data_IF_342292242207
#
_entry.id   IF_342292242207
#
_cell.length_a   1.000
_cell.length_b   1.000
_cell.length_c   1.000
_cell.angle_alpha   90.00
_cell.angle_beta   90.00
_cell.angle_gamma   90.00
#
_symmetry.space_group_name_H-M   'P 1'
#
loop_
_entity.id
_entity.type
_entity.pdbx_description
1 polymer ?
#
# COMPACT_ATOMS: atom_id res chain seq x y z
N UNK A 1 -26.47 5.13 -22.68
CA UNK A 1 -27.74 5.98 -22.13
C UNK A 1 -26.85 7.61 -22.04
N UNK A 2 -27.40 8.66 -21.72
CA UNK A 2 -26.24 10.04 -21.29
C UNK A 2 -26.08 9.54 -20.02
N UNK A 3 -24.95 10.80 -19.66
CA UNK A 3 -24.17 10.64 -18.56
C UNK A 3 -25.43 11.12 -17.26
N UNK A 4 -25.62 10.15 -15.98
CA UNK A 4 -26.37 10.71 -15.24
C UNK A 4 -25.90 12.03 -13.92
N UNK A 5 -26.76 12.49 -12.85
CA UNK A 5 -26.13 13.55 -12.22
C UNK A 5 -25.32 12.47 -11.43
N UNK A 6 -25.32 11.41 -10.97
CA UNK A 6 -25.14 10.47 -10.10
C UNK A 6 -23.33 9.92 -10.88
N UNK A 7 -23.51 9.83 -12.01
CA UNK A 7 -22.42 9.51 -12.49
C UNK A 7 -20.87 10.81 -12.41
N UNK A 8 -21.57 12.31 -12.57
CA UNK A 8 -20.63 13.24 -12.66
C UNK A 8 -20.51 13.24 -11.49
N UNK A 9 -21.04 13.29 -10.14
CA UNK A 9 -20.61 13.03 -8.66
C UNK A 9 -19.69 11.98 -8.88
N UNK A 10 -19.88 11.20 -9.17
CA UNK A 10 -18.61 9.95 -8.95
C UNK A 10 -17.59 10.60 -9.56
N UNK A 11 -17.05 11.14 -10.72
CA UNK A 11 -16.33 10.95 -11.66
C UNK A 11 -15.76 12.64 -11.06
N UNK A 12 -16.79 13.06 -10.28
CA UNK A 12 -15.94 14.92 -9.22
C UNK A 12 -14.90 14.05 -8.16
N UNK A 13 -15.74 13.15 -7.53
CA UNK A 13 -15.29 12.66 -5.53
C UNK A 13 -14.11 11.92 -6.05
N UNK A 14 -13.96 10.94 -7.19
CA UNK A 14 -12.99 10.24 -7.30
C UNK A 14 -11.71 10.82 -8.15
N UNK A 15 -11.66 12.34 -8.77
CA UNK A 15 -10.62 12.85 -9.28
C UNK A 15 -9.38 12.86 -9.55
N UNK A 16 -9.31 12.58 -7.54
CA UNK A 16 -7.83 12.58 -6.88
C UNK A 16 -7.80 11.68 -6.22
N UNK A 17 -8.13 10.46 -7.37
CA UNK A 17 -7.45 8.83 -6.42
C UNK A 17 -7.24 8.26 -7.75
N UNK A 18 -5.76 6.97 -7.04
CA UNK A 18 -6.17 5.80 -8.48
C UNK A 18 -7.23 5.66 -8.82
N UNK A 19 -7.45 5.85 -10.25
CA UNK A 19 -9.29 5.31 -10.71
C UNK A 19 -9.07 4.85 -12.16
N UNK A 20 -9.77 4.36 -12.53
CA UNK A 20 -9.96 3.29 -13.74
C UNK A 20 -11.58 3.88 -14.65
N UNK A 21 -11.30 4.32 -15.22
CA UNK A 21 -12.73 4.85 -15.91
C UNK A 21 -13.36 4.12 -16.84
N UNK A 22 -14.47 2.94 -16.82
CA UNK A 22 -14.50 2.08 -18.06
C UNK A 22 -15.68 2.30 -18.50
N UNK A 23 -15.79 3.04 -20.34
CA UNK A 23 -17.01 3.23 -20.91
C UNK A 23 -17.31 1.81 -21.19
N UNK A 24 -18.80 1.06 -20.71
CA UNK A 24 -19.50 -0.40 -21.24
C UNK A 24 -20.24 0.23 -22.87
N UNK A 25 -20.73 -1.11 -23.20
CA UNK A 25 -21.09 -0.86 -24.17
C UNK A 25 -21.40 -0.53 -25.53
N UNK A 26 -19.83 -0.76 -25.90
CA UNK A 26 -19.65 -0.18 -27.24
C UNK A 26 -19.92 -0.39 -28.47
N UNK A 27 -20.37 -1.60 -28.06
CA UNK A 27 -21.56 -2.97 -29.38
C UNK A 27 -23.10 -2.08 -29.17
N UNK A 28 -23.55 -0.53 -28.50
CA UNK A 28 -24.67 -0.06 -29.05
C UNK A 28 -23.88 1.55 -29.15
N UNK A 29 -25.16 2.16 -30.37
CA UNK A 29 -24.81 3.60 -30.06
C UNK A 29 -24.37 4.30 -29.01
N UNK A 30 -23.28 5.05 -29.06
CA UNK A 30 -22.56 6.10 -28.67
C UNK A 30 -23.27 6.93 -27.73
N UNK A 31 -24.30 7.54 -26.83
CA UNK A 31 -25.06 8.50 -26.54
C UNK A 31 -24.69 9.17 -25.43
N UNK A 32 -22.98 9.05 -25.10
CA UNK A 32 -22.29 10.03 -24.18
C UNK A 32 -21.24 10.68 -25.13
N UNK A 33 -21.27 12.03 -25.04
CA UNK A 33 -20.30 13.07 -25.45
C UNK A 33 -19.32 12.89 -25.15
N UNK A 34 -18.40 12.67 -25.88
CA UNK A 34 -16.63 12.75 -25.31
C UNK A 34 -16.03 13.57 -24.89
N UNK A 35 -16.82 15.13 -25.17
CA UNK A 35 -16.33 16.20 -24.53
C UNK A 35 -16.24 16.00 -22.99
N UNK A 36 -17.70 15.44 -22.34
CA UNK A 36 -17.93 15.53 -21.09
C UNK A 36 -17.23 14.16 -20.40
N UNK A 37 -15.96 13.81 -21.14
CA UNK A 37 -15.62 12.58 -20.04
C UNK A 37 -13.75 13.22 -19.94
N UNK A 38 -13.36 12.87 -19.03
CA UNK A 38 -11.89 12.64 -18.69
C UNK A 38 -10.67 12.00 -19.56
N UNK A 39 -9.89 12.42 -19.57
CA UNK A 39 -8.65 11.35 -20.84
C UNK A 39 -8.92 10.27 -20.02
N UNK A 40 -7.91 8.80 -20.61
CA UNK A 40 -7.63 7.89 -19.74
C UNK A 40 -8.56 6.96 -20.00
N UNK A 41 -9.44 6.89 -20.75
CA UNK A 41 -10.94 5.99 -20.48
C UNK A 41 -10.96 4.68 -21.45
N UNK A 42 -11.24 3.66 -20.74
CA UNK A 42 -10.86 2.44 -21.63
C UNK A 42 -12.74 2.21 -22.17
N UNK A 43 -12.82 1.77 -23.65
CA UNK A 43 -13.85 1.61 -24.16
C UNK A 43 -13.82 0.17 -24.26
N UNK A 44 -15.01 -0.51 -23.27
CA UNK A 44 -14.97 -1.98 -23.32
C UNK A 44 -16.39 -2.35 -24.05
N UNK A 45 -16.61 -3.40 -24.76
CA UNK A 45 -17.53 -4.33 -25.15
C UNK A 45 -17.93 -5.65 -23.95
N UNK A 46 -18.23 -5.55 -22.74
CA UNK A 46 -18.46 -6.76 -22.23
C UNK A 46 -19.33 -7.92 -22.53
N UNK A 47 -20.06 -7.90 -23.36
CA UNK A 47 -21.19 -8.46 -24.08
C UNK A 47 -20.29 -8.93 -25.53
N UNK A 48 -19.15 -8.66 -26.05
CA UNK A 48 -18.54 -8.96 -26.86
C UNK A 48 -16.92 -9.28 -27.04
N UNK A 49 -17.32 -9.54 -25.49
CA UNK A 49 -15.30 -9.86 -24.77
C UNK A 49 -14.95 -8.67 -25.43
N UNK A 50 -15.02 -7.60 -25.76
CA UNK A 50 -14.06 -6.28 -26.53
C UNK A 50 -13.05 -5.41 -25.49
N UNK A 51 -11.96 -5.24 -25.58
CA UNK A 51 -10.99 -4.37 -24.79
C UNK A 51 -10.75 -5.25 -23.80
N UNK A 52 -11.12 -5.95 -23.31
CA UNK A 52 -11.07 -6.62 -22.05
C UNK A 52 -9.77 -6.36 -21.02
N UNK A 53 -8.83 -7.05 -22.34
CA UNK A 53 -7.62 -7.33 -21.82
C UNK A 53 -6.97 -5.72 -21.78
N UNK A 54 -7.37 -4.62 -22.04
CA UNK A 54 -6.89 -3.09 -21.38
C UNK A 54 -6.73 -2.74 -20.56
N UNK A 55 -7.98 -3.50 -19.79
CA UNK A 55 -8.27 -2.99 -18.32
C UNK A 55 -7.27 -4.06 -17.39
N UNK A 56 -6.69 -5.41 -17.97
CA UNK A 56 -5.40 -5.80 -17.26
C UNK A 56 -4.17 -5.33 -17.28
N UNK A 57 -3.99 -4.61 -18.98
CA UNK A 57 -2.87 -3.60 -18.72
C UNK A 57 -2.49 -2.70 -18.23
N UNK A 58 -3.91 -1.80 -18.15
CA UNK A 58 -3.95 -0.14 -17.04
C UNK A 58 -4.12 -0.84 -15.32
N UNK A 59 -4.43 -1.68 -15.07
CA UNK A 59 -4.21 -2.19 -13.73
C UNK A 59 -2.70 -2.40 -13.83
N UNK A 60 -2.25 -3.30 -14.21
CA UNK A 60 -0.50 -3.94 -14.37
C UNK A 60 0.34 -1.80 -14.26
N UNK A 61 -0.15 -1.35 -15.87
CA UNK A 61 0.77 0.19 -15.88
C UNK A 61 0.66 0.86 -13.64
N UNK A 62 -0.77 0.96 -13.37
CA UNK A 62 -1.01 1.76 -11.93
C UNK A 62 0.05 0.73 -10.76
N UNK A 63 -0.25 -0.33 -10.68
CA UNK A 63 0.49 -0.90 -10.43
C UNK A 63 2.04 -0.77 -10.60
N UNK A 64 2.68 -1.08 -11.42
CA UNK A 64 3.98 -0.98 -11.99
C UNK A 64 4.98 0.67 -12.18
N UNK A 65 4.03 1.31 -12.95
CA UNK A 65 4.51 2.93 -12.83
C UNK A 65 4.91 3.18 -11.17
N UNK A 66 3.93 2.95 -10.22
CA UNK A 66 4.29 3.19 -9.15
C UNK A 66 5.27 2.31 -8.29
N UNK A 67 5.42 1.08 -8.75
CA UNK A 67 6.90 -0.04 -8.30
C UNK A 67 7.97 0.10 -8.82
N UNK A 68 8.46 1.31 -9.73
CA UNK A 68 9.86 1.26 -10.46
C UNK A 68 10.90 1.61 -9.62
N UNK A 69 10.64 1.87 -8.32
CA UNK A 69 11.55 1.89 -7.60
C UNK A 69 11.77 0.49 -6.08
N UNK A 70 10.73 -0.05 -6.07
CA UNK A 70 10.91 -0.94 -4.91
C UNK A 70 10.59 -2.33 -5.18
N UNK A 71 10.38 -2.92 -6.11
CA UNK A 71 10.03 -3.73 -6.61
C UNK A 71 11.20 -4.87 -6.43
N UNK A 72 12.67 -4.64 -6.06
CA UNK A 72 13.50 -5.66 -5.72
C UNK A 72 14.24 -5.72 -4.25
N UNK A 73 13.85 -4.71 -3.11
CA UNK A 73 13.77 -4.89 -2.14
C UNK A 73 12.15 -5.14 -0.92
N UNK A 74 10.95 -5.27 -1.75
CA UNK A 74 9.94 -5.27 -1.61
C UNK A 74 9.47 -6.19 0.05
N UNK A 75 10.24 -7.48 -0.63
CA UNK A 75 10.03 -8.79 0.07
C UNK A 75 10.89 -8.76 0.95
N UNK A 76 11.47 -7.87 1.33
CA UNK A 76 12.60 -7.88 3.10
C UNK A 76 11.08 -7.37 4.10
N UNK A 77 10.24 -6.29 3.66
CA UNK A 77 9.33 -5.81 4.38
C UNK A 77 8.08 -5.27 4.16
N UNK A 78 7.74 -6.50 3.50
CA UNK A 78 6.02 -6.80 3.36
C UNK A 78 5.18 -7.26 4.87
N UNK A 79 6.12 -7.42 6.19
CA UNK A 79 5.26 -7.64 7.07
C UNK A 79 5.12 -5.82 7.68
N UNK A 80 3.72 -5.61 8.09
CA UNK A 80 3.28 -4.89 8.48
C UNK A 80 3.64 -4.71 9.93
N UNK A 81 3.57 -5.61 10.61
CA UNK A 81 4.60 -5.81 11.85
C UNK A 81 6.18 -5.47 11.73
N UNK A 82 6.73 -5.90 11.08
CA UNK A 82 8.39 -5.79 10.66
C UNK A 82 8.81 -4.01 10.72
N UNK A 83 7.50 -3.62 9.96
CA UNK A 83 6.93 -1.83 9.35
C UNK A 83 7.52 -1.33 10.89
N UNK A 84 6.26 -1.65 11.52
CA UNK A 84 5.93 -1.03 12.98
C UNK A 84 7.11 -1.35 13.38
N UNK A 85 7.88 -1.84 14.12
CA UNK A 85 8.76 -2.93 14.66
C UNK A 85 10.25 -1.73 14.45
N UNK A 86 10.45 -1.48 13.03
CA UNK A 86 11.58 -0.79 12.47
C UNK A 86 11.67 0.99 12.98
N UNK A 87 10.14 1.35 12.57
CA UNK A 87 9.63 2.17 12.50
C UNK A 87 9.73 2.73 14.59
N UNK A 88 9.52 1.90 15.38
CA UNK A 88 10.09 2.41 16.62
C UNK A 88 11.35 2.24 17.11
N UNK A 89 12.17 1.23 16.17
CA UNK A 89 13.66 1.23 16.59
C UNK A 89 14.54 2.64 16.14
N UNK A 90 13.77 3.19 15.07
CA UNK A 90 14.40 4.20 14.19
C UNK A 90 14.21 5.34 15.09
N UNK A 91 12.57 5.67 16.05
CA UNK A 91 12.24 6.50 16.83
C UNK A 91 12.96 6.35 17.91
N UNK A 92 13.50 5.42 18.51
CA UNK A 92 14.41 5.20 19.54
C UNK A 92 15.63 5.42 19.69
N UNK A 93 16.14 5.44 18.69
CA UNK A 93 17.36 5.80 17.82
C UNK A 93 17.42 7.29 17.81
N UNK A 94 16.74 7.69 17.47
CA UNK A 94 16.32 9.64 17.23
C UNK A 94 16.19 10.14 18.64
N UNK A 95 15.56 9.39 19.89
CA UNK A 95 15.93 10.22 21.11
C UNK A 95 17.09 9.96 21.39
N UNK A 96 17.74 8.80 21.27
CA UNK A 96 19.50 8.64 21.37
C UNK A 96 20.02 9.83 20.94
N UNK A 97 19.85 10.36 19.35
CA UNK A 97 20.65 11.23 19.28
C UNK A 97 20.36 12.37 19.64
N UNK A 98 19.23 12.90 19.71
CA UNK A 98 18.58 13.65 20.58
C UNK A 98 19.50 14.14 21.86
N UNK A 99 19.21 13.14 22.54
CA UNK A 99 20.11 13.26 24.25
C UNK A 99 21.74 13.41 23.96
N UNK A 100 22.74 12.91 23.03
CA UNK A 100 23.77 13.09 22.60
C UNK A 100 24.11 14.61 22.74
N UNK A 101 23.09 15.06 21.51
CA UNK A 101 23.39 16.36 21.44
C UNK A 101 22.99 17.22 22.56
N UNK A 102 22.00 17.04 23.67
CA UNK A 102 21.67 17.60 24.87
C UNK A 102 22.61 17.69 25.92
N UNK A 103 23.55 16.42 25.25
CA UNK A 103 24.85 16.14 26.58
C UNK A 103 24.09 15.57 27.81
N UNK A 104 23.25 14.07 27.43
CA UNK A 104 22.62 13.54 28.84
C UNK A 104 23.61 12.88 28.92
N UNK A 105 23.35 12.07 30.10
CA UNK A 105 24.10 10.91 31.01
C UNK A 105 24.28 9.73 30.19
N UNK A 106 25.66 9.21 30.26
CA UNK A 106 25.67 7.68 29.00
C UNK A 106 24.54 6.56 29.47
N UNK A 107 24.18 6.79 30.85
CA UNK A 107 23.17 6.00 31.75
C UNK A 107 21.72 6.11 31.32
N UNK A 108 21.75 7.09 30.93
CA UNK A 108 19.93 7.76 30.15
C UNK A 108 20.03 7.37 29.18
N UNK A 109 21.14 7.64 27.84
CA UNK A 109 21.08 6.95 26.74
C UNK A 109 21.07 5.75 26.72
N UNK A 110 21.91 4.61 27.44
CA UNK A 110 21.70 3.44 27.23
C UNK A 110 20.39 2.62 27.15
N UNK A 111 19.65 3.31 27.82
CA UNK A 111 17.82 2.34 28.29
C UNK A 111 17.38 3.02 26.75
N UNK A 112 17.75 4.03 26.25
CA UNK A 112 17.16 3.75 24.59
C UNK A 112 17.54 3.15 23.63
N UNK A 113 19.02 2.97 24.06
CA UNK A 113 19.74 1.81 23.14
C UNK A 113 19.45 0.60 23.36
N UNK A 114 19.06 0.62 24.25
CA UNK A 114 18.43 -1.33 24.98
C UNK A 114 17.20 -1.48 24.38
N UNK A 115 16.34 -0.78 24.48
CA UNK A 115 15.12 -0.64 24.01
C UNK A 115 15.54 -0.97 22.34
N UNK A 116 16.23 0.01 21.40
CA UNK A 116 16.15 -0.03 20.10
C UNK A 116 16.69 -1.60 19.95
N UNK A 117 17.93 -2.22 20.69
CA UNK A 117 18.45 -3.42 20.46
C UNK A 117 17.13 -4.63 20.76
N UNK A 118 16.24 -4.27 21.75
CA UNK A 118 14.94 -5.26 21.87
C UNK A 118 14.12 -5.37 20.71
N UNK A 119 13.78 -4.38 20.33
CA UNK A 119 12.72 -4.04 19.27
C UNK A 119 13.73 -4.76 18.13
N UNK A 120 14.61 -4.77 17.83
CA UNK A 120 15.64 -5.27 16.67
C UNK A 120 15.69 -6.65 16.92
N UNK A 121 15.77 -7.21 18.14
CA UNK A 121 15.44 -8.81 18.37
C UNK A 121 14.11 -9.05 17.77
N UNK A 122 13.68 -8.77 18.18
CA UNK A 122 11.92 -8.66 18.28
C UNK A 122 11.29 -9.09 16.34
N UNK A 123 12.11 -8.44 16.12
CA UNK A 123 12.14 -8.92 14.23
C UNK A 123 13.08 -9.92 13.68
N UNK A 124 14.20 -10.34 14.46
CA UNK A 124 15.06 -11.58 14.22
C UNK A 124 14.59 -13.01 14.94
N UNK A 125 13.78 -12.38 15.69
CA UNK A 125 13.15 -13.50 16.93
C UNK A 125 13.78 -13.80 17.54
N UNK A 126 14.88 -13.50 17.93
CA UNK A 126 15.86 -13.33 19.68
C UNK A 126 15.22 -12.99 20.71
N UNK A 127 14.48 -11.88 20.70
CA UNK A 127 13.82 -11.02 21.40
C UNK A 127 12.01 -11.37 21.54
N UNK A 128 11.53 -12.50 20.93
CA UNK A 128 10.33 -12.42 20.36
C UNK A 128 9.46 -12.78 21.56
N UNK A 129 8.29 -11.98 21.79
CA UNK A 129 7.52 -12.64 23.03
C UNK A 129 6.68 -14.19 22.67
N UNK A 130 6.28 -14.75 23.78
CA UNK A 130 5.81 -16.01 23.52
C UNK A 130 4.28 -15.72 23.20
N UNK A 131 3.45 -14.58 23.09
CA UNK A 131 2.43 -14.63 22.38
C UNK A 131 2.70 -13.70 21.08
N UNK A 132 3.75 -13.82 20.64
CA UNK A 132 3.92 -13.40 19.19
C UNK A 132 3.75 -14.81 18.29
N UNK A 133 4.33 -15.72 18.69
CA UNK A 133 4.69 -17.16 18.49
C UNK A 133 3.25 -18.08 18.28
N UNK A 134 2.32 -17.47 19.08
CA UNK A 134 0.96 -17.47 18.90
C UNK A 134 0.66 -17.05 18.18
N UNK A 135 0.48 -15.50 18.11
CA UNK A 135 -0.52 -14.96 16.98
C UNK A 135 0.19 -15.44 15.59
N UNK A 136 1.36 -15.60 15.26
CA UNK A 136 2.13 -16.56 14.32
C UNK A 136 1.48 -17.30 13.53
N UNK A 137 1.16 -18.30 14.79
CA UNK A 137 0.68 -19.99 14.51
C UNK A 137 -0.69 -20.09 14.62
N UNK A 138 -1.44 -18.97 14.94
CA UNK A 138 -2.81 -18.39 14.43
C UNK A 138 -3.59 -18.29 13.38
N UNK A 139 -2.62 -17.14 12.53
CA UNK A 139 -3.16 -17.53 11.18
C UNK A 139 -2.55 -18.90 10.62
N UNK A 140 -2.35 -19.60 10.84
CA UNK A 140 -1.73 -21.03 10.07
C UNK A 140 -3.09 -22.21 9.86
N UNK A 141 -3.61 -22.64 9.15
CA UNK A 141 -5.01 -23.38 9.38
C UNK A 141 -4.53 -24.91 10.11
N UNK A 142 -5.37 -24.88 11.34
CA UNK A 142 -5.20 -26.20 11.74
C UNK A 142 -4.81 -27.77 10.98
N UNK A 143 -3.35 -28.32 11.22
CA UNK A 143 -3.25 -29.16 9.83
C UNK A 143 -1.77 -29.04 9.06
N UNK A 144 -0.85 -28.22 9.62
CA UNK A 144 0.76 -28.45 9.31
C UNK A 144 1.19 -28.51 10.06
#
# INVERSE_FOLDING_TARGET
EPLTAQDRQLLEISQDTNRIILLNKTDLPEAIETSELPEGIIRISVLKNQNINKIEDRINDLFFENAGLVEQDATYLSNARHISLIEKAVESLQAVNEGLELGMPVDLLQVDLTRTWEILGEITGDAAPDELITQLFSQFCLGK
#
